data_IF_004728491481
#
_entry.id   IF_004728491481
#
_cell.length_a   1.000
_cell.length_b   1.000
_cell.length_c   1.000
_cell.angle_alpha   90.00
_cell.angle_beta   90.00
_cell.angle_gamma   90.00
#
_symmetry.space_group_name_H-M   'P 1'
#
loop_
_entity.id
_entity.type
_entity.pdbx_description
1 polymer ?
#
# COMPACT_ATOMS: atom_id res chain seq x y z
N UNK A 1 9.17 26.15 -35.70
CA UNK A 1 8.51 26.12 -36.76
C UNK A 1 6.97 27.05 -36.60
N UNK A 2 6.37 26.26 -35.56
CA UNK A 2 4.91 26.35 -35.05
C UNK A 2 4.72 27.89 -34.55
N UNK A 3 5.06 28.72 -33.47
CA UNK A 3 4.87 29.79 -33.46
C UNK A 3 5.09 30.71 -34.42
N UNK A 4 5.99 30.34 -35.07
CA UNK A 4 5.72 31.58 -36.68
C UNK A 4 4.68 31.73 -37.68
N UNK A 5 4.23 30.47 -37.87
CA UNK A 5 3.27 30.11 -38.59
C UNK A 5 1.89 30.68 -37.53
N UNK A 6 2.15 30.71 -36.28
CA UNK A 6 0.66 31.52 -35.73
C UNK A 6 0.81 32.53 -34.94
N UNK A 7 1.98 33.16 -35.82
CA UNK A 7 1.90 34.96 -35.99
C UNK A 7 1.72 35.34 -37.63
N UNK A 8 2.29 34.41 -38.29
CA UNK A 8 2.02 35.00 -39.62
C UNK A 8 -0.10 34.88 -39.97
N UNK A 9 -0.13 33.52 -39.44
CA UNK A 9 -1.40 32.94 -40.20
C UNK A 9 -2.76 32.63 -39.26
N UNK A 10 -2.43 32.94 -38.06
CA UNK A 10 -3.37 33.32 -36.86
C UNK A 10 -3.72 34.25 -36.39
N UNK A 11 -2.39 34.85 -36.08
CA UNK A 11 -2.69 36.05 -35.17
C UNK A 11 -3.69 37.27 -35.99
N UNK A 12 -3.64 37.19 -37.26
CA UNK A 12 -4.45 37.95 -38.08
C UNK A 12 -5.85 38.01 -38.09
N UNK A 13 -6.41 36.59 -37.70
CA UNK A 13 -7.73 36.17 -37.53
C UNK A 13 -8.42 36.29 -36.21
N UNK A 14 -7.46 36.66 -35.16
CA UNK A 14 -7.71 37.04 -33.80
C UNK A 14 -7.88 38.26 -33.53
N UNK A 15 -9.07 39.61 -32.96
CA UNK A 15 -8.85 40.74 -32.40
C UNK A 15 -8.70 40.37 -31.06
N UNK A 16 -7.34 40.85 -30.50
CA UNK A 16 -7.25 40.53 -29.16
C UNK A 16 -6.94 42.14 -28.56
N UNK A 17 -7.29 42.34 -27.93
CA UNK A 17 -6.84 43.96 -26.68
C UNK A 17 -6.67 43.42 -25.80
N UNK A 18 -6.01 44.61 -24.56
CA UNK A 18 -5.70 44.55 -23.46
C UNK A 18 -6.58 44.31 -22.21
N UNK A 19 -6.41 43.63 -21.81
CA UNK A 19 -7.43 42.82 -20.58
C UNK A 19 -7.73 44.32 -19.62
N UNK A 20 -8.96 44.48 -18.77
CA UNK A 20 -9.15 45.80 -18.26
C UNK A 20 -8.39 45.86 -17.02
N UNK A 21 -7.60 44.93 -16.75
CA UNK A 21 -6.50 45.63 -15.38
C UNK A 21 -5.35 45.65 -16.13
N UNK A 22 -4.86 45.45 -17.11
CA UNK A 22 -3.93 45.59 -18.11
C UNK A 22 -4.14 47.37 -18.06
N UNK A 23 -4.75 47.53 -18.94
CA UNK A 23 -5.44 48.70 -19.47
C UNK A 23 -5.71 49.89 -18.25
N UNK A 24 -6.08 49.55 -16.95
CA UNK A 24 -5.87 50.44 -15.96
C UNK A 24 -4.68 50.30 -15.54
N UNK A 25 -3.43 49.38 -15.03
CA UNK A 25 -2.52 49.77 -14.79
C UNK A 25 -1.44 50.41 -15.63
N UNK A 26 -1.91 50.47 -17.06
CA UNK A 26 -1.16 51.26 -18.18
C UNK A 26 -1.73 52.58 -17.89
N UNK A 27 -2.89 53.00 -17.79
CA UNK A 27 -3.26 54.56 -17.51
C UNK A 27 -2.59 54.78 -16.09
N UNK A 28 -2.45 54.28 -15.22
CA UNK A 28 -1.67 54.92 -13.89
C UNK A 28 -0.64 54.78 -14.32
N UNK A 29 0.31 54.59 -15.12
CA UNK A 29 1.63 54.96 -15.68
C UNK A 29 1.69 55.80 -16.23
N UNK A 30 0.62 55.96 -17.18
CA UNK A 30 0.49 57.30 -18.14
C UNK A 30 0.38 58.57 -17.33
N UNK A 31 -1.05 58.40 -16.65
CA UNK A 31 -1.52 59.46 -15.97
C UNK A 31 0.12 60.11 -15.23
N UNK A 32 0.85 59.01 -14.93
CA UNK A 32 1.83 59.79 -13.77
C UNK A 32 3.18 59.94 -14.28
N UNK A 33 3.20 60.21 -15.71
CA UNK A 33 4.29 60.42 -16.36
C UNK A 33 4.09 61.76 -17.59
N UNK A 34 2.51 61.82 -17.82
CA UNK A 34 2.36 63.04 -18.64
C UNK A 34 1.28 63.65 -17.94
N UNK A 35 1.04 65.22 -18.54
CA UNK A 35 -0.06 66.25 -17.84
C UNK A 35 -1.26 66.32 -18.76
N UNK A 36 -1.16 66.33 -20.21
CA UNK A 36 -1.98 66.05 -20.80
C UNK A 36 -2.77 64.16 -20.94
N UNK A 37 -3.85 63.99 -20.18
CA UNK A 37 -4.73 62.65 -20.50
C UNK A 37 -5.76 62.53 -21.25
N UNK A 38 -5.53 62.18 -22.47
CA UNK A 38 -7.17 61.92 -23.19
C UNK A 38 -7.14 60.58 -23.07
N UNK A 39 -8.23 59.95 -22.76
CA UNK A 39 -8.73 58.30 -22.52
C UNK A 39 -8.75 57.76 -23.93
N UNK A 40 -8.17 57.30 -24.14
CA UNK A 40 -7.37 56.24 -24.86
C UNK A 40 -8.48 54.83 -24.95
N UNK A 41 -8.82 53.75 -25.88
CA UNK A 41 -9.55 53.13 -25.70
C UNK A 41 -8.45 51.85 -25.71
N UNK A 42 -9.13 51.02 -25.16
CA UNK A 42 -7.73 49.35 -25.52
C UNK A 42 -6.96 49.43 -25.93
N UNK A 43 -5.75 49.08 -26.09
CA UNK A 43 -4.60 49.00 -27.32
C UNK A 43 -5.02 47.69 -27.69
N UNK A 44 -4.54 47.32 -29.26
CA UNK A 44 -4.58 46.11 -29.93
C UNK A 44 -3.45 45.64 -29.09
N UNK A 45 -3.31 43.90 -28.43
CA UNK A 45 -2.36 43.11 -28.48
C UNK A 45 -2.19 41.96 -29.63
N UNK A 46 -1.14 41.68 -30.12
CA UNK A 46 -0.19 40.73 -30.48
C UNK A 46 0.45 39.60 -29.59
N UNK A 47 0.55 38.52 -30.36
CA UNK A 47 1.67 37.66 -29.63
C UNK A 47 2.85 38.13 -30.53
N UNK A 48 3.95 38.01 -29.28
CA UNK A 48 5.38 38.59 -29.46
C UNK A 48 6.18 37.89 -29.30
N UNK A 49 6.48 36.91 -30.91
CA UNK A 49 7.19 35.38 -31.00
C UNK A 49 8.98 36.03 -30.74
N UNK A 50 9.81 37.57 -30.50
CA UNK A 50 10.87 37.56 -30.33
C UNK A 50 10.93 38.16 -28.70
N UNK A 51 10.18 37.22 -28.05
CA UNK A 51 10.75 37.46 -26.71
C UNK A 51 11.67 35.64 -26.28
N UNK A 52 12.89 36.53 -25.54
CA UNK A 52 14.14 35.46 -25.09
C UNK A 52 13.67 34.07 -24.83
N UNK A 53 12.23 33.60 -24.05
CA UNK A 53 11.45 32.76 -23.64
C UNK A 53 10.86 31.71 -24.72
N UNK A 54 10.31 32.45 -25.92
CA UNK A 54 9.96 31.79 -26.96
C UNK A 54 11.45 31.45 -28.00
N UNK A 55 12.40 31.80 -27.72
CA UNK A 55 13.68 31.53 -28.55
C UNK A 55 14.42 29.96 -27.99
N UNK A 56 14.35 29.84 -26.08
CA UNK A 56 14.79 29.05 -25.34
C UNK A 56 14.19 27.87 -25.41
N UNK A 57 12.60 27.87 -25.92
CA UNK A 57 11.64 26.88 -25.75
C UNK A 57 11.90 25.37 -26.60
N UNK A 58 13.09 25.52 -27.63
CA UNK A 58 13.49 24.54 -28.46
C UNK A 58 14.44 23.73 -27.46
N UNK A 59 15.26 24.46 -26.24
CA UNK A 59 16.08 23.75 -25.61
C UNK A 59 16.03 22.92 -24.39
N UNK A 60 14.20 23.32 -24.12
CA UNK A 60 13.87 22.53 -23.19
C UNK A 60 13.53 20.82 -23.27
N UNK A 61 13.20 20.60 -23.97
CA UNK A 61 12.89 19.31 -24.49
C UNK A 61 14.23 18.44 -23.78
N UNK A 62 15.62 18.81 -24.60
CA UNK A 62 16.17 17.69 -24.53
C UNK A 62 16.57 17.79 -22.44
N UNK A 63 16.54 19.47 -21.92
CA UNK A 63 16.78 19.58 -20.75
C UNK A 63 15.19 18.34 -19.85
N UNK A 64 14.62 19.01 -20.34
CA UNK A 64 13.07 17.80 -19.64
C UNK A 64 13.60 16.39 -19.45
N UNK A 65 14.13 15.72 -20.73
CA UNK A 65 14.48 14.40 -20.26
C UNK A 65 15.74 14.08 -19.43
N UNK A 66 16.52 15.13 -19.69
CA UNK A 66 17.78 14.94 -18.82
C UNK A 66 17.81 15.44 -17.24
N UNK A 67 16.84 16.10 -16.79
CA UNK A 67 16.84 16.97 -15.61
C UNK A 67 15.30 16.45 -14.73
N UNK A 68 14.86 15.97 -16.18
CA UNK A 68 13.39 15.99 -15.08
C UNK A 68 12.62 17.52 -15.53
N UNK A 69 10.99 17.50 -14.93
CA UNK A 69 10.09 18.67 -15.34
C UNK A 69 10.59 19.88 -14.39
N UNK A 70 10.74 20.57 -14.17
CA UNK A 70 11.09 21.81 -13.24
C UNK A 70 9.95 22.34 -12.77
N UNK A 71 8.97 21.01 -12.49
CA UNK A 71 7.64 21.40 -11.74
C UNK A 71 8.24 21.81 -10.28
N UNK A 72 9.24 21.53 -9.54
CA UNK A 72 9.78 21.83 -8.32
C UNK A 72 10.31 23.50 -7.91
N UNK A 73 10.17 24.35 -9.13
CA UNK A 73 10.47 25.34 -9.41
C UNK A 73 9.77 26.93 -8.89
N UNK A 74 8.53 26.47 -9.37
CA UNK A 74 6.78 27.35 -9.16
C UNK A 74 7.11 27.61 -7.26
N UNK A 75 7.17 28.94 -6.97
CA UNK A 75 6.93 29.28 -6.00
C UNK A 75 5.52 29.67 -5.75
N UNK A 76 4.86 28.99 -6.36
CA UNK A 76 3.47 29.38 -6.43
C UNK A 76 2.79 27.96 -5.19
N UNK A 77 3.64 26.68 -4.68
CA UNK A 77 3.16 25.61 -4.07
C UNK A 77 3.65 26.40 -2.57
N UNK A 78 4.37 27.11 -2.78
CA UNK A 78 4.54 28.22 -0.92
C UNK A 78 3.83 28.66 -1.00
N UNK A 79 3.72 29.61 -1.78
CA UNK A 79 2.55 30.75 -1.94
C UNK A 79 0.75 29.95 -1.23
N UNK A 80 0.93 28.99 -1.88
CA UNK A 80 -0.94 28.59 -1.58
C UNK A 80 -0.67 28.00 -0.10
N UNK A 81 0.40 27.15 0.28
CA UNK A 81 0.69 26.65 1.49
C UNK A 81 0.85 27.74 2.77
N UNK A 82 1.33 29.19 2.21
CA UNK A 82 1.38 30.32 3.20
C UNK A 82 0.05 30.63 3.42
N UNK A 83 -0.94 30.85 2.21
CA UNK A 83 -2.33 30.85 2.01
C UNK A 83 -3.03 30.31 2.95
N UNK A 84 -2.53 28.82 3.24
CA UNK A 84 -3.61 28.05 4.31
C UNK A 84 -3.25 28.00 5.57
N UNK A 85 -1.83 28.64 5.84
CA UNK A 85 -0.94 28.89 7.40
C UNK A 85 -2.38 29.97 7.68
N UNK A 86 -2.05 30.82 7.21
CA UNK A 86 -2.69 32.24 7.19
C UNK A 86 -4.07 32.28 7.61
N UNK A 87 -4.96 31.40 7.02
CA UNK A 87 -6.02 31.36 7.43
C UNK A 87 -6.45 30.37 8.81
N UNK A 88 -5.60 29.31 8.78
CA UNK A 88 -5.73 28.94 10.33
C UNK A 88 -5.61 29.74 11.28
N UNK A 89 -4.18 30.73 11.25
CA UNK A 89 -3.66 31.66 12.45
C UNK A 89 -4.81 32.57 12.48
N UNK A 90 -5.63 33.11 11.36
CA UNK A 90 -7.18 33.56 11.49
C UNK A 90 -7.64 33.25 12.59
N UNK A 91 -7.84 32.21 12.84
CA UNK A 91 -8.91 31.08 13.68
C UNK A 91 -8.27 30.80 15.09
N UNK A 92 -7.09 31.12 15.29
CA UNK A 92 -6.36 31.38 16.19
C UNK A 92 -6.56 32.06 17.33
N UNK A 93 -6.31 32.05 18.94
CA UNK A 93 -6.23 33.23 19.72
C UNK A 93 -5.01 34.56 19.55
N UNK A 94 -3.99 33.60 18.62
CA UNK A 94 -2.59 34.35 18.41
C UNK A 94 -2.07 34.10 19.40
N UNK A 95 -1.71 33.28 20.93
CA UNK A 95 -1.15 33.26 21.59
C UNK A 95 -0.70 31.24 21.50
N UNK A 96 0.64 31.52 21.41
CA UNK A 96 1.63 30.31 21.09
C UNK A 96 0.86 29.40 19.94
N UNK A 97 0.21 30.30 19.17
CA UNK A 97 -0.79 29.85 17.56
C UNK A 97 -0.12 28.46 17.09
N UNK A 98 1.18 28.35 16.93
CA UNK A 98 1.97 27.06 16.50
C UNK A 98 1.16 25.67 16.64
N UNK A 99 0.42 25.59 18.01
CA UNK A 99 -0.13 24.50 18.59
C UNK A 99 -1.59 24.03 17.79
N UNK A 100 -2.29 25.10 18.07
CA UNK A 100 -3.88 25.49 17.42
C UNK A 100 -3.62 25.18 15.97
N UNK A 101 -2.33 25.75 15.40
CA UNK A 101 -2.78 25.82 14.01
C UNK A 101 -2.49 24.06 13.44
N UNK A 102 -1.62 23.49 14.39
CA UNK A 102 -1.40 21.79 14.07
C UNK A 102 -2.85 21.43 14.62
N UNK A 103 -3.35 21.64 15.46
CA UNK A 103 -4.67 20.92 15.98
C UNK A 103 -5.99 21.24 15.49
N UNK A 104 -5.74 22.49 14.14
CA UNK A 104 -6.99 22.84 13.17
C UNK A 104 -6.25 22.30 11.91
N UNK A 105 -5.29 21.85 11.83
CA UNK A 105 -4.67 21.32 10.51
C UNK A 105 -4.98 19.48 10.48
N UNK A 106 -5.11 19.30 12.15
CA UNK A 106 -5.36 17.66 11.93
C UNK A 106 -6.65 17.62 12.00
N UNK A 107 -7.47 18.34 12.79
CA UNK A 107 -8.99 17.97 12.84
C UNK A 107 -9.72 18.08 11.07
N UNK A 108 -8.80 18.99 10.19
CA UNK A 108 -9.44 19.05 9.28
C UNK A 108 -8.76 18.07 7.99
N UNK A 109 -7.93 17.45 8.27
CA UNK A 109 -7.67 16.32 8.08
C UNK A 109 -8.13 14.99 8.50
N UNK A 110 -8.39 14.96 9.75
CA UNK A 110 -9.54 13.94 10.23
C UNK A 110 -10.62 14.01 8.88
N UNK A 111 -11.50 14.83 9.55
CA UNK A 111 -12.50 15.13 8.33
C UNK A 111 -12.83 15.23 6.95
N UNK A 112 -11.52 15.40 6.19
CA UNK A 112 -11.54 14.72 5.09
C UNK A 112 -11.80 13.77 4.63
N UNK A 113 -10.77 12.40 5.28
CA UNK A 113 -10.56 11.33 5.96
C UNK A 113 -11.96 11.00 5.91
N UNK A 114 -12.64 11.14 6.98
CA UNK A 114 -14.11 10.37 7.70
C UNK A 114 -14.88 10.93 6.21
N UNK A 115 -15.04 12.17 4.93
CA UNK A 115 -15.81 11.86 4.40
C UNK A 115 -15.02 10.66 3.06
N UNK A 116 -14.13 10.90 3.20
CA UNK A 116 -13.11 9.60 2.05
C UNK A 116 -13.76 8.23 2.21
N UNK A 117 -13.54 8.06 4.00
CA UNK A 117 -14.24 6.70 4.16
C UNK A 117 -15.83 6.68 4.15
N UNK A 118 -16.39 7.64 4.14
CA UNK A 118 -17.78 7.44 3.73
C UNK A 118 -18.09 7.55 1.82
N UNK A 119 -17.29 7.98 1.33
CA UNK A 119 -17.16 8.13 -0.26
C UNK A 119 -16.93 6.30 -0.65
N UNK A 120 -15.50 5.77 -0.17
CA UNK A 120 -15.44 4.62 -0.42
C UNK A 120 -16.48 3.59 -0.64
N UNK A 121 -17.02 2.83 -1.25
CA UNK A 121 -17.53 1.78 -1.94
C UNK A 121 -17.48 0.64 -1.11
N UNK A 122 -18.79 -0.02 -1.12
CA UNK A 122 -19.19 -1.23 -0.13
C UNK A 122 -18.21 -2.20 -0.44
N UNK A 123 -17.42 -2.50 -1.59
CA UNK A 123 -16.47 -3.52 -2.14
C UNK A 123 -15.08 -3.12 -1.34
N UNK A 124 -14.72 -1.85 -1.59
CA UNK A 124 -13.58 -1.22 -0.70
C UNK A 124 -13.34 -2.15 1.47
N UNK A 125 -14.54 -1.67 1.41
CA UNK A 125 -14.98 -2.07 2.67
C UNK A 125 -14.41 -3.40 2.79
N UNK A 126 -14.88 -4.57 1.88
CA UNK A 126 -14.61 -5.74 2.44
C UNK A 126 -13.25 -6.04 2.18
N UNK A 127 -12.85 -5.66 1.08
CA UNK A 127 -10.99 -5.78 0.72
C UNK A 127 -10.08 -5.07 2.35
N UNK A 128 -10.53 -3.74 2.79
CA UNK A 128 -9.48 -3.75 4.11
C UNK A 128 -10.10 -3.99 5.58
N UNK A 129 -11.06 -5.63 5.31
CA UNK A 129 -11.32 -6.11 6.35
C UNK A 129 -10.10 -6.82 7.29
N UNK A 130 -9.05 -7.54 6.53
CA UNK A 130 -8.04 -8.26 6.83
C UNK A 130 -6.66 -7.99 7.60
N UNK A 131 -7.01 -6.53 7.44
CA UNK A 131 -6.03 -5.61 7.96
C UNK A 131 -6.42 -4.27 9.06
N UNK A 132 -5.50 -4.07 9.71
CA UNK A 132 -5.59 -2.72 10.90
C UNK A 132 -4.95 -1.46 10.21
N UNK A 133 -6.20 -0.61 10.86
CA UNK A 133 -5.63 0.87 9.71
C UNK A 133 -4.69 1.64 10.08
N UNK A 134 -4.01 2.25 8.43
CA UNK A 134 -2.96 2.72 9.43
C UNK A 134 -2.89 3.49 10.45
N UNK A 135 -4.29 4.32 11.06
CA UNK A 135 -4.54 5.33 11.94
C UNK A 135 -4.48 4.54 13.06
N UNK A 136 -4.89 3.40 13.26
CA UNK A 136 -5.49 2.50 14.61
C UNK A 136 -3.63 2.75 15.66
N UNK A 137 -3.60 2.33 16.89
CA UNK A 137 -2.82 2.40 17.22
C UNK A 137 -2.92 1.08 18.01
N UNK A 138 -1.73 -0.07 17.83
CA UNK A 138 -1.48 -0.95 18.00
C UNK A 138 0.03 -1.01 18.81
N UNK A 139 0.27 -0.97 19.84
CA UNK A 139 1.45 -0.56 20.59
C UNK A 139 2.30 -2.06 20.65
N UNK A 140 3.46 -2.58 20.09
CA UNK A 140 4.26 -3.47 20.44
C UNK A 140 5.57 -2.63 21.37
N UNK A 141 5.07 -3.00 22.65
CA UNK A 141 6.67 -2.70 23.56
C UNK A 141 8.03 -3.02 23.04
N UNK A 142 8.87 -2.88 23.29
CA UNK A 142 10.44 -3.60 23.32
C UNK A 142 10.20 -5.00 23.81
N UNK A 143 11.33 -5.98 22.55
CA UNK A 143 10.92 -7.64 22.98
C UNK A 143 12.81 -7.59 23.13
N UNK A 144 12.65 -9.07 23.92
CA UNK A 144 13.80 -9.59 24.06
C UNK A 144 14.59 -10.00 22.96
N UNK A 145 15.20 -9.85 21.96
CA UNK A 145 15.98 -10.14 20.75
C UNK A 145 15.92 -11.69 20.98
N UNK A 146 15.97 -12.16 21.77
CA UNK A 146 15.95 -13.77 21.73
C UNK A 146 14.49 -14.64 21.15
N UNK A 147 13.75 -13.42 21.55
CA UNK A 147 12.61 -14.21 21.00
C UNK A 147 12.39 -14.59 19.13
N UNK A 148 11.87 -15.42 18.73
CA UNK A 148 11.58 -15.39 17.34
C UNK A 148 11.20 -14.41 16.49
N UNK A 149 9.71 -13.83 17.60
CA UNK A 149 8.70 -13.25 17.03
C UNK A 149 8.28 -12.62 18.13
N UNK A 150 7.58 -11.45 17.82
CA UNK A 150 6.33 -10.62 18.55
C UNK A 150 5.48 -10.20 17.94
N UNK A 151 4.03 -10.45 18.08
CA UNK A 151 2.60 -10.38 18.11
C UNK A 151 1.81 -9.80 19.05
N UNK A 152 1.23 -8.74 18.92
CA UNK A 152 -0.25 -8.17 19.96
C UNK A 152 -0.98 -9.40 20.55
N UNK A 153 -1.17 -8.81 21.84
CA UNK A 153 -2.45 -9.34 22.50
C UNK A 153 -3.46 -9.28 22.49
N UNK A 154 -4.05 -7.94 21.89
CA UNK A 154 -5.58 -7.14 22.03
C UNK A 154 -6.34 -8.02 21.48
N UNK A 155 -7.33 -8.04 22.17
CA UNK A 155 -8.87 -8.63 21.17
C UNK A 155 -9.58 -7.28 20.27
N UNK A 156 -8.68 -6.06 20.77
CA UNK A 156 -9.98 -4.83 20.22
C UNK A 156 -10.50 -5.10 18.30
N UNK A 157 -9.39 -5.66 17.47
CA UNK A 157 -9.76 -5.83 16.07
C UNK A 157 -9.94 -7.72 16.33
N UNK A 158 -11.74 -7.67 15.84
CA UNK A 158 -11.94 -9.27 15.24
C UNK A 158 -12.11 -8.72 13.70
N UNK A 159 -12.59 -10.56 13.54
CA UNK A 159 -13.32 -11.07 12.13
C UNK A 159 -13.89 -11.89 13.04
N UNK A 160 -15.30 -11.76 12.45
CA UNK A 160 -16.30 -13.06 12.69
C UNK A 160 -16.10 -13.93 11.43
N UNK A 161 -15.86 -15.11 11.39
CA UNK A 161 -15.69 -16.02 10.49
C UNK A 161 -17.34 -16.73 9.93
N UNK A 162 -18.29 -16.21 10.44
CA UNK A 162 -19.14 -16.57 9.67
C UNK A 162 -19.64 -15.67 8.85
N UNK A 163 -19.52 -14.35 9.09
CA UNK A 163 -20.04 -12.70 7.85
C UNK A 163 -18.86 -12.56 6.66
N UNK A 164 -17.49 -13.50 7.41
CA UNK A 164 -16.52 -13.45 6.64
C UNK A 164 -16.54 -14.42 5.37
N UNK A 165 -16.85 -15.55 5.72
CA UNK A 165 -17.12 -16.70 4.63
C UNK A 165 -18.34 -16.56 4.12
N UNK A 166 -19.35 -15.90 4.39
CA UNK A 166 -20.55 -15.36 3.54
C UNK A 166 -20.41 -14.47 2.55
N UNK A 167 -19.82 -13.26 2.95
CA UNK A 167 -19.00 -11.97 2.27
C UNK A 167 -17.81 -12.47 1.08
N UNK A 168 -17.40 -13.47 1.61
CA UNK A 168 -16.04 -14.17 0.52
C UNK A 168 -16.74 -14.94 -0.41
N UNK A 169 -17.77 -15.54 -0.21
CA UNK A 169 -18.00 -16.78 -1.22
C UNK A 169 -17.65 -16.86 -2.45
N UNK A 170 -17.71 -16.02 -2.69
CA UNK A 170 -16.79 -15.80 -4.40
C UNK A 170 -15.92 -15.36 -4.88
N UNK A 171 -15.18 -15.52 -3.37
CA UNK A 171 -13.60 -14.82 -3.65
C UNK A 171 -12.41 -15.96 -4.30
N UNK A 172 -11.50 -15.97 -4.72
CA UNK A 172 -10.72 -16.94 -4.93
C UNK A 172 -9.81 -16.81 -4.30
N UNK A 173 -9.90 -16.17 -3.04
CA UNK A 173 -8.78 -16.04 -2.36
C UNK A 173 -8.52 -16.90 -1.16
N UNK A 174 -10.29 -16.95 -0.81
CA UNK A 174 -11.27 -17.10 0.50
C UNK A 174 -11.67 -18.39 0.19
N UNK A 175 -11.09 -19.27 -0.66
CA UNK A 175 -11.77 -21.08 -1.25
C UNK A 175 -11.00 -21.75 0.18
N UNK A 176 -12.25 -22.13 0.52
CA UNK A 176 -12.22 -23.27 1.72
C UNK A 176 -11.24 -22.28 2.91
N UNK A 177 -11.67 -20.78 2.86
CA UNK A 177 -10.67 -20.64 4.19
C UNK A 177 -10.68 -20.92 5.44
N UNK A 178 -12.02 -21.29 5.83
CA UNK A 178 -12.60 -22.04 7.20
C UNK A 178 -11.88 -23.01 7.62
N UNK A 179 -11.92 -24.07 6.64
CA UNK A 179 -11.57 -25.55 6.19
C UNK A 179 -10.36 -25.33 6.47
N UNK A 180 -9.42 -24.57 5.83
CA UNK A 180 -8.07 -24.56 5.81
C UNK A 180 -7.43 -23.90 7.31
N UNK A 181 -7.77 -22.88 7.63
CA UNK A 181 -8.07 -22.71 9.17
C UNK A 181 -7.89 -23.24 10.10
N UNK A 182 -8.80 -24.01 10.15
CA UNK A 182 -9.32 -25.38 11.16
C UNK A 182 -8.17 -26.07 11.09
N UNK A 183 -7.66 -27.16 9.63
CA UNK A 183 -7.15 -27.83 9.72
C UNK A 183 -5.54 -27.32 10.16
N UNK A 184 -4.99 -26.26 9.97
CA UNK A 184 -3.60 -25.59 10.29
C UNK A 184 -3.87 -25.30 11.72
N UNK A 185 -4.58 -24.62 12.09
CA UNK A 185 -5.10 -25.19 13.75
C UNK A 185 -5.02 -26.22 14.54
N UNK A 186 -5.59 -27.03 13.75
CA UNK A 186 -5.60 -28.64 14.57
C UNK A 186 -3.57 -29.22 14.43
N UNK A 187 -3.10 -29.46 13.33
CA UNK A 187 -1.81 -29.14 12.88
C UNK A 187 -1.08 -28.77 14.02
N UNK A 188 -1.15 -27.32 14.16
CA UNK A 188 -0.51 -26.53 15.30
C UNK A 188 -0.80 -27.16 16.58
N UNK A 189 -2.31 -27.07 17.10
CA UNK A 189 -2.45 -28.32 18.27
C UNK A 189 -2.02 -29.28 19.07
N UNK A 190 -1.96 -29.96 18.00
CA UNK A 190 -1.38 -31.31 18.08
C UNK A 190 -0.13 -31.87 17.53
N UNK A 191 0.92 -30.88 16.94
CA UNK A 191 2.37 -30.75 16.66
C UNK A 191 2.43 -31.56 15.30
N UNK A 192 1.46 -31.48 14.28
CA UNK A 192 1.54 -32.31 13.25
C UNK A 192 1.78 -32.06 11.96
N UNK A 193 2.34 -32.53 11.23
CA UNK A 193 2.36 -31.92 9.22
C UNK A 193 1.42 -31.82 9.04
N UNK A 194 1.75 -30.37 7.80
CA UNK A 194 1.02 -30.19 7.45
C UNK A 194 -0.58 -30.74 6.08
N UNK A 195 0.63 -31.89 6.24
CA UNK A 195 0.19 -33.27 5.39
C UNK A 195 -0.58 -33.84 6.10
N UNK A 196 -1.21 -33.65 7.39
CA UNK A 196 -1.51 -34.48 8.39
C UNK A 196 -3.31 -34.96 8.11
N UNK A 197 -3.79 -35.95 7.50
CA UNK A 197 -5.49 -35.84 7.78
C UNK A 197 -6.06 -35.69 9.31
N UNK A 198 -6.89 -34.93 9.43
CA UNK A 198 -8.23 -35.22 9.95
C UNK A 198 -9.51 -35.62 10.07
N UNK A 199 -10.07 -36.14 10.69
CA UNK A 199 -11.97 -36.86 10.98
C UNK A 199 -13.07 -35.60 10.70
N UNK A 200 -13.74 -35.95 9.92
CA UNK A 200 -14.86 -34.81 10.00
C UNK A 200 -15.41 -34.31 10.98
N UNK A 201 -15.79 -35.11 11.99
CA UNK A 201 -16.22 -34.49 13.45
C UNK A 201 -14.52 -34.45 14.16
N UNK A 202 -13.24 -34.26 13.87
CA UNK A 202 -12.31 -33.55 14.67
C UNK A 202 -12.55 -32.06 14.17
N UNK A 203 -12.64 -31.53 13.16
CA UNK A 203 -12.67 -30.26 12.12
C UNK A 203 -14.35 -29.98 12.94
N UNK A 204 -14.93 -30.64 13.79
CA UNK A 204 -16.27 -29.92 14.14
C UNK A 204 -16.13 -29.96 15.28
N UNK A 205 -15.54 -31.10 15.73
CA UNK A 205 -14.92 -30.14 17.61
C UNK A 205 -14.12 -29.30 17.61
N UNK A 206 -13.28 -28.68 16.45
CA UNK A 206 -12.64 -27.49 17.03
C UNK A 206 -13.06 -26.20 16.86
N UNK A 207 -13.42 -25.08 17.96
CA UNK A 207 -14.24 -24.20 17.98
C UNK A 207 -13.17 -23.33 18.63
N UNK A 208 -13.63 -22.08 18.06
CA UNK A 208 -12.90 -20.50 18.53
C UNK A 208 -13.71 -19.65 19.03
N UNK A 209 -12.98 -19.21 20.27
CA UNK A 209 -13.78 -18.66 20.92
C UNK A 209 -14.59 -17.57 20.48
N UNK A 210 -15.81 -16.98 20.60
CA UNK A 210 -16.88 -16.44 20.00
C UNK A 210 -16.92 -16.43 18.51
N UNK A 211 -16.38 -17.26 17.75
CA UNK A 211 -16.34 -17.73 16.63
C UNK A 211 -15.44 -16.50 15.58
N UNK A 212 -14.64 -16.18 16.09
CA UNK A 212 -13.73 -15.15 15.91
C UNK A 212 -12.55 -15.37 15.87
N UNK A 213 -11.42 -14.51 14.79
CA UNK A 213 -9.73 -14.69 14.79
C UNK A 213 -9.44 -12.81 15.29
N UNK A 214 -8.79 -12.71 15.64
CA UNK A 214 -8.51 -11.24 16.31
C UNK A 214 -6.97 -11.04 15.07
N UNK A 215 -7.44 -9.29 14.77
CA UNK A 215 -6.22 -9.26 13.91
C UNK A 215 -5.21 -8.62 14.16
N UNK A 216 -4.27 -8.20 13.91
CA UNK A 216 -2.71 -7.42 14.15
C UNK A 216 -2.67 -6.70 13.42
N UNK A 217 -1.84 -5.16 13.23
CA UNK A 217 -1.28 -4.61 12.54
C UNK A 217 -0.24 -4.81 11.84
N UNK A 218 0.83 -5.49 12.88
CA UNK A 218 2.43 -5.73 12.26
C UNK A 218 2.72 -7.06 12.89
N UNK A 219 3.78 -7.81 12.53
CA UNK A 219 4.42 -8.80 13.46
C UNK A 219 6.09 -8.35 13.39
N UNK A 220 6.77 -8.54 14.28
CA UNK A 220 8.22 -8.02 14.77
C UNK A 220 8.73 -9.71 14.09
N UNK A 221 9.74 -9.98 13.38
CA UNK A 221 10.09 -11.03 13.18
C UNK A 221 12.29 -10.90 13.68
N UNK A 222 12.49 -11.21 14.71
CA UNK A 222 14.07 -11.52 14.77
C UNK A 222 14.84 -12.33 13.54
N UNK A 223 15.66 -11.65 13.04
CA UNK A 223 16.87 -12.51 12.46
C UNK A 223 18.10 -12.25 13.04
N UNK A 224 19.31 -13.36 13.02
CA UNK A 224 20.23 -13.23 12.76
C UNK A 224 21.47 -12.99 11.71
N UNK A 225 21.97 -11.79 11.75
CA UNK A 225 22.88 -11.50 10.56
C UNK A 225 23.80 -12.26 10.36
N UNK A 226 24.19 -12.12 9.48
CA UNK A 226 25.70 -12.70 9.11
C UNK A 226 27.06 -12.70 9.68
N UNK A 227 26.74 -11.09 10.62
CA UNK A 227 27.89 -10.19 11.57
C UNK A 227 28.00 -11.12 13.12
N UNK A 228 26.25 -11.79 13.55
CA UNK A 228 26.02 -12.41 14.67
C UNK A 228 24.99 -11.13 15.39
N UNK A 229 25.05 -10.20 14.78
CA UNK A 229 23.95 -9.54 15.36
C UNK A 229 22.51 -9.92 15.19
N UNK A 230 21.57 -9.19 16.00
CA UNK A 230 20.47 -9.64 16.09
C UNK A 230 19.72 -8.23 14.91
N UNK A 231 18.84 -8.05 14.13
CA UNK A 231 17.97 -7.32 13.32
C UNK A 231 16.92 -8.08 13.39
N UNK A 232 15.46 -7.19 13.51
CA UNK A 232 13.84 -6.79 13.56
C UNK A 232 13.48 -6.66 12.57
N UNK A 233 12.77 -7.58 11.54
CA UNK A 233 11.86 -7.26 10.84
C UNK A 233 10.59 -6.50 11.11
N UNK A 234 9.58 -6.01 10.36
CA UNK A 234 8.51 -5.72 11.11
C UNK A 234 7.41 -5.83 9.33
N UNK A 235 6.50 -6.94 9.37
CA UNK A 235 5.86 -7.66 8.74
C UNK A 235 4.77 -6.56 8.86
N UNK A 236 4.14 -5.96 7.89
CA UNK A 236 2.88 -5.03 7.52
C UNK A 236 2.09 -5.37 6.51
N UNK A 237 0.61 -6.24 6.20
CA UNK A 237 0.13 -6.63 5.11
C UNK A 237 -0.45 -5.37 4.23
N UNK A 238 -0.12 -4.50 4.89
CA UNK A 238 -0.79 -3.01 3.97
C UNK A 238 0.65 -2.09 3.29
N UNK A 239 2.09 -2.76 3.49
CA UNK A 239 3.13 -2.04 3.24
C UNK A 239 4.35 -2.37 3.05
N UNK A 240 4.73 -3.65 4.19
CA UNK A 240 5.63 -4.89 3.90
C UNK A 240 5.07 -5.86 3.92
N UNK A 241 4.69 -6.39 3.84
CA UNK A 241 3.88 -8.10 3.48
C UNK A 241 4.97 -9.01 3.32
N UNK A 242 5.78 -8.86 2.50
CA UNK A 242 6.74 -9.86 1.80
C UNK A 242 7.23 -10.75 2.85
N UNK A 243 7.44 -11.98 2.51
CA UNK A 243 8.12 -12.85 3.78
C UNK A 243 9.28 -13.85 3.00
N UNK A 244 10.19 -14.38 3.32
CA UNK A 244 11.17 -15.23 3.33
C UNK A 244 10.34 -16.52 4.62
N UNK A 245 10.53 -18.17 3.98
CA UNK A 245 10.29 -19.12 4.41
C UNK A 245 11.67 -20.25 4.11
N UNK A 246 11.69 -21.19 5.13
CA UNK A 246 12.83 -21.90 4.40
C UNK A 246 12.04 -23.15 3.45
N UNK A 247 12.68 -23.59 2.42
CA UNK A 247 12.19 -24.48 1.63
C UNK A 247 12.16 -25.98 2.16
N UNK A 248 11.53 -26.77 1.72
CA UNK A 248 12.01 -28.23 2.06
C UNK A 248 13.59 -28.81 1.72
N UNK A 249 13.88 -29.30 2.00
CA UNK A 249 15.13 -29.59 1.69
C UNK A 249 15.59 -30.36 0.32
N UNK A 250 14.74 -31.05 -0.17
CA UNK A 250 14.29 -31.48 -1.85
C UNK A 250 13.93 -30.41 -2.65
N UNK A 251 13.89 -28.69 -2.65
CA UNK A 251 13.55 -27.75 -3.17
C UNK A 251 14.85 -27.57 -4.29
N UNK A 252 14.90 -26.64 -5.05
CA UNK A 252 16.33 -26.61 -6.29
C UNK A 252 16.65 -25.01 -5.45
N UNK A 253 15.69 -24.08 -4.46
CA UNK A 253 16.06 -23.25 -4.16
C UNK A 253 15.36 -23.20 -2.79
N UNK A 254 16.51 -22.40 -1.65
CA UNK A 254 16.25 -23.06 -0.56
C UNK A 254 15.10 -22.43 0.30
N UNK A 255 14.45 -21.36 -0.29
CA UNK A 255 13.76 -20.42 0.45
C UNK A 255 12.22 -20.54 -0.20
N UNK A 256 11.31 -20.49 0.20
CA UNK A 256 9.84 -19.87 0.03
C UNK A 256 9.50 -18.37 0.04
N UNK A 257 8.60 -17.78 -0.80
CA UNK A 257 8.44 -16.68 -0.93
C UNK A 257 7.03 -16.33 -0.43
N UNK A 258 6.74 -15.33 0.27
CA UNK A 258 5.59 -15.29 0.76
C UNK A 258 4.34 -14.00 0.52
N UNK A 259 3.47 -13.14 0.29
CA UNK A 259 3.02 -12.22 0.70
C UNK A 259 1.82 -12.54 1.98
N UNK A 260 2.04 -11.59 3.00
CA UNK A 260 1.31 -11.72 3.69
C UNK A 260 -0.64 -10.91 3.82
N UNK A 261 -1.49 -11.48 3.46
CA UNK A 261 -2.33 -11.05 3.75
C UNK A 261 -3.02 -10.58 5.05
N UNK A 262 -3.19 -11.48 5.76
CA UNK A 262 -3.51 -11.07 7.29
C UNK A 262 -2.71 -11.50 8.29
N UNK A 263 -2.98 -10.58 9.35
CA UNK A 263 -1.88 -11.22 10.52
C UNK A 263 -2.87 -11.36 11.78
N UNK A 264 -3.12 -12.61 12.18
CA UNK A 264 -3.83 -13.39 13.00
C UNK A 264 -3.66 -13.54 14.70
N UNK A 265 -4.24 -13.90 15.50
CA UNK A 265 -4.56 -14.85 16.55
C UNK A 265 -5.82 -15.48 16.50
N UNK A 266 -5.84 -16.70 16.81
CA UNK A 266 -7.39 -17.21 17.12
C UNK A 266 -7.02 -17.68 18.43
N UNK A 267 -8.16 -18.09 19.42
CA UNK A 267 -8.19 -18.88 20.50
C UNK A 267 -9.09 -19.77 20.40
N UNK A 268 -8.23 -21.28 20.26
CA UNK A 268 -9.15 -22.25 19.99
C UNK A 268 -8.59 -23.34 21.30
N UNK A 269 -10.07 -24.10 21.26
CA UNK A 269 -10.54 -25.04 21.80
C UNK A 269 -10.22 -26.51 21.39
N UNK A 270 -10.19 -27.54 21.65
CA UNK A 270 -10.49 -28.62 21.05
C UNK A 270 -11.32 -30.03 21.83
N UNK A 271 -12.47 -30.35 21.94
CA UNK A 271 -13.71 -30.63 22.24
C UNK A 271 -13.44 -32.44 21.78
N UNK A 272 -13.00 -33.10 22.50
CA UNK A 272 -12.57 -34.76 22.16
C UNK A 272 -13.86 -35.43 21.50
N UNK A 273 -14.11 -35.57 19.86
CA UNK A 273 -15.25 -36.22 19.76
C UNK A 273 -15.12 -37.85 19.97
N UNK A 274 -16.59 -38.31 20.18
CA UNK A 274 -16.50 -39.64 20.32
C UNK A 274 -15.75 -40.61 19.17
N UNK A 275 -14.88 -41.44 19.32
CA UNK A 275 -14.00 -42.25 18.48
C UNK A 275 -12.85 -41.64 18.07
N UNK A 276 -12.44 -40.19 17.94
CA UNK A 276 -11.19 -39.75 18.11
C UNK A 276 -10.11 -39.85 18.79
N UNK A 277 -8.65 -40.80 18.80
CA UNK A 277 -7.66 -40.79 19.40
C UNK A 277 -7.30 -39.15 20.20
N UNK A 278 -6.99 -38.20 19.69
CA UNK A 278 -6.93 -36.51 19.89
C UNK A 278 -7.43 -36.25 21.59
N UNK A 279 -6.75 -35.89 22.51
CA UNK A 279 -6.96 -35.20 23.18
C UNK A 279 -7.34 -34.19 23.39
N UNK A 280 -8.64 -33.38 24.68
CA UNK A 280 -9.62 -32.64 24.38
C UNK A 280 -7.99 -31.38 24.66
N UNK A 281 -8.15 -30.15 24.18
CA UNK A 281 -7.17 -29.28 24.28
C UNK A 281 -8.00 -27.58 24.67
N UNK A 282 -7.56 -27.46 26.37
CA UNK A 282 -8.09 -26.24 27.07
C UNK A 282 -7.86 -24.94 25.90
N UNK A 283 -8.82 -23.90 26.04
CA UNK A 283 -8.54 -22.96 25.21
C UNK A 283 -7.21 -22.29 25.39
N UNK A 284 -6.33 -22.16 23.70
CA UNK A 284 -5.28 -22.30 23.64
C UNK A 284 -5.21 -21.10 22.71
N UNK A 285 -4.13 -20.16 22.71
CA UNK A 285 -4.08 -18.88 21.74
C UNK A 285 -3.07 -19.66 20.77
N UNK A 286 -3.03 -19.32 19.33
CA UNK A 286 -2.71 -19.70 18.25
C UNK A 286 -2.36 -18.50 17.51
N UNK A 287 -1.11 -18.59 17.02
CA UNK A 287 -0.43 -17.21 15.83
C UNK A 287 -0.84 -17.68 14.81
N UNK A 288 -1.37 -16.80 13.40
CA UNK A 288 -1.64 -17.29 12.42
C UNK A 288 -1.22 -16.05 11.31
N UNK A 289 -0.45 -16.24 11.14
CA UNK A 289 -0.14 -15.42 9.46
C UNK A 289 -0.61 -16.41 7.52
N UNK A 290 -1.77 -15.27 7.11
CA UNK A 290 -2.65 -15.58 6.17
C UNK A 290 -1.79 -15.53 5.49
N UNK A 291 -1.06 -16.14 3.95
CA UNK A 291 -0.24 -15.77 2.94
C UNK A 291 -0.07 -16.12 1.70
N UNK A 292 -0.33 -15.09 0.99
CA UNK A 292 -0.47 -15.98 -0.47
C UNK A 292 0.96 -15.65 -1.24
N UNK A 293 0.94 -17.18 -1.79
CA UNK A 293 2.50 -17.81 -1.89
C UNK A 293 3.14 -17.40 -3.30
N UNK A 294 4.45 -17.22 -3.56
CA UNK A 294 5.14 -17.23 -4.62
C UNK A 294 5.68 -18.53 -5.07
N UNK A 295 5.65 -19.33 -6.17
CA UNK A 295 6.59 -20.21 -7.21
C UNK A 295 7.58 -18.99 -7.03
N UNK A 296 9.00 -20.48 -7.16
CA UNK A 296 10.32 -19.84 -7.63
C UNK A 296 10.39 -20.22 -9.65
N UNK A 297 10.84 -19.27 -10.19
CA UNK A 297 11.04 -19.68 -11.44
C UNK A 297 12.54 -20.07 -12.37
N UNK A 298 12.39 -21.17 -12.22
CA UNK A 298 13.53 -22.30 -12.54
C UNK A 298 14.16 -21.65 -13.87
N UNK A 299 12.92 -21.69 -14.54
CA UNK A 299 13.62 -21.17 -16.16
C UNK A 299 14.58 -19.75 -15.85
N UNK A 300 14.89 -18.98 -14.87
CA UNK A 300 15.71 -17.87 -14.87
C UNK A 300 16.95 -18.28 -14.12
N UNK A 301 18.06 -17.92 -14.68
CA UNK A 301 19.51 -18.40 -14.05
C UNK A 301 19.43 -16.94 -13.13
N UNK A 302 19.11 -17.36 -11.69
CA UNK A 302 19.36 -16.34 -10.75
C UNK A 302 20.49 -16.89 -9.83
N UNK A 303 21.08 -15.72 -8.89
CA UNK A 303 22.09 -16.13 -8.15
C UNK A 303 23.44 -15.75 -8.05
N UNK A 304 24.33 -16.09 -7.34
CA UNK A 304 25.57 -15.78 -7.42
C UNK A 304 26.30 -15.91 -8.62
N UNK A 305 26.14 -17.21 -9.34
CA UNK A 305 26.97 -18.01 -10.41
C UNK A 305 26.49 -17.06 -11.61
N UNK A 306 24.96 -16.74 -11.71
CA UNK A 306 24.48 -16.09 -12.93
C UNK A 306 24.69 -14.56 -12.60
N UNK A 307 24.90 -13.83 -11.55
CA UNK A 307 25.24 -12.65 -11.22
C UNK A 307 23.54 -11.69 -11.33
N UNK A 308 22.56 -12.65 -10.74
CA UNK A 308 21.19 -11.99 -11.32
C UNK A 308 20.69 -12.12 -10.10
N UNK A 309 19.47 -11.35 -9.90
CA UNK A 309 18.32 -11.76 -8.50
C UNK A 309 17.37 -13.01 -8.73
N UNK A 310 17.32 -13.76 -7.82
CA UNK A 310 16.34 -14.88 -8.22
C UNK A 310 15.29 -13.86 -8.70
N UNK A 311 13.91 -14.90 -9.44
CA UNK A 311 13.01 -14.42 -9.90
C UNK A 311 11.59 -15.45 -9.62
N UNK A 312 10.58 -14.82 -8.97
CA UNK A 312 9.60 -15.24 -8.83
C UNK A 312 8.19 -14.73 -9.52
N UNK A 313 7.75 -15.77 -9.43
CA UNK A 313 5.90 -14.87 -9.71
C UNK A 313 4.80 -15.46 -8.87
N UNK A 314 3.78 -15.60 -8.78
CA UNK A 314 2.20 -15.76 -8.09
C UNK A 314 1.98 -17.02 -7.75
N UNK A 315 1.77 -17.82 -7.43
CA UNK A 315 1.21 -18.87 -8.02
C UNK A 315 -0.14 -18.65 -8.17
N UNK A 316 -0.81 -19.31 -9.22
CA UNK A 316 -2.04 -18.83 -9.57
C UNK A 316 -3.56 -18.96 -8.90
N UNK A 317 -4.39 -18.03 -8.74
CA UNK A 317 -5.46 -18.43 -7.36
C UNK A 317 -6.36 -18.90 -7.37
N UNK A 318 -6.38 -20.05 -8.66
CA UNK A 318 -7.53 -21.05 -8.84
C UNK A 318 -6.46 -22.65 -7.95
N UNK A 319 -5.10 -22.38 -8.09
CA UNK A 319 -4.25 -23.25 -7.50
C UNK A 319 -4.80 -23.38 -5.74
N UNK A 320 -4.99 -24.71 -5.21
CA UNK A 320 -5.65 -24.89 -3.53
C UNK A 320 -3.97 -24.44 -3.04
N UNK A 321 -3.00 -24.92 -3.01
CA UNK A 321 -2.00 -23.87 -2.61
C UNK A 321 -1.27 -22.63 -2.65
N UNK A 322 -2.11 -21.91 -3.18
CA UNK A 322 -1.62 -20.45 -3.56
C UNK A 322 -1.96 -19.43 -2.48
N UNK A 323 -2.80 -20.11 -1.54
CA UNK A 323 -3.24 -19.49 -0.47
C UNK A 323 -3.07 -20.27 0.80
N UNK A 324 -2.02 -20.20 1.85
CA UNK A 324 -2.09 -20.83 2.95
C UNK A 324 -1.55 -20.08 4.14
N UNK A 325 -1.85 -20.91 5.75
CA UNK A 325 -1.30 -20.25 6.73
C UNK A 325 -0.25 -20.69 6.98
N UNK A 326 0.60 -20.08 8.08
CA UNK A 326 2.11 -20.66 8.64
C UNK A 326 1.90 -20.02 10.18
N UNK A 327 3.37 -20.45 10.56
CA UNK A 327 3.44 -19.81 12.43
C UNK A 327 4.37 -18.84 11.93
N UNK A 328 3.87 -17.39 12.86
CA UNK A 328 5.21 -16.68 12.64
C UNK A 328 6.90 -17.09 12.79
N UNK A 329 6.83 -17.77 13.73
CA UNK A 329 8.40 -18.56 14.20
C UNK A 329 8.84 -19.39 12.87
N UNK A 330 7.77 -19.68 11.81
CA UNK A 330 8.24 -20.52 10.34
C UNK A 330 9.37 -19.27 9.25
N UNK A 331 8.58 -17.89 10.19
CA UNK A 331 8.97 -17.08 9.07
C UNK A 331 10.54 -16.63 8.97
N UNK A 332 12.10 -16.61 8.41
CA UNK A 332 12.93 -16.20 8.41
C UNK A 332 13.04 -14.66 8.93
N UNK A 333 12.45 -13.61 7.69
CA UNK A 333 12.73 -12.34 7.60
C UNK A 333 11.68 -12.16 6.61
N UNK A 334 11.58 -10.81 6.32
CA UNK A 334 10.91 -10.04 5.66
C UNK A 334 12.02 -9.63 4.36
N UNK A 335 11.34 -9.82 3.09
CA UNK A 335 12.27 -9.75 1.83
C UNK A 335 11.43 -8.08 1.18
N UNK A 336 12.62 -7.56 0.55
CA UNK A 336 11.75 -7.08 -0.91
C UNK A 336 11.96 -7.31 -2.24
N UNK A 337 10.72 -7.04 -2.24
CA UNK A 337 10.53 -8.19 -4.36
C UNK A 337 10.42 -6.84 -5.15
N UNK A 338 10.87 -6.97 -5.77
CA UNK A 338 11.25 -5.94 -6.81
C UNK A 338 9.99 -6.52 -8.13
N UNK A 339 9.17 -5.64 -8.63
CA UNK A 339 8.46 -5.92 -9.61
C UNK A 339 9.38 -5.84 -11.03
N UNK A 340 9.55 -6.47 -11.68
CA UNK A 340 10.20 -6.79 -13.20
C UNK A 340 8.84 -6.65 -13.86
N UNK A 341 9.25 -4.58 -14.76
CA UNK A 341 8.21 -4.06 -14.68
C UNK A 341 8.12 -4.13 -16.04
N UNK A 342 9.63 -4.53 -17.18
CA UNK A 342 9.44 -4.81 -18.48
C UNK A 342 8.95 -6.47 -18.98
N UNK A 343 8.73 -7.67 -18.38
CA UNK A 343 7.43 -8.11 -18.33
C UNK A 343 6.15 -7.66 -18.37
N UNK A 344 5.81 -6.84 -17.85
CA UNK A 344 4.34 -6.45 -17.53
C UNK A 344 3.55 -6.66 -16.56
N UNK A 345 2.36 -6.73 -16.85
CA UNK A 345 1.41 -7.30 -15.81
C UNK A 345 0.98 -8.78 -15.98
N UNK A 346 0.07 -9.66 -15.29
CA UNK A 346 -0.63 -10.91 -15.54
C UNK A 346 -1.81 -11.37 -14.62
N UNK A 347 -2.36 -11.80 -15.50
CA UNK A 347 -3.90 -12.16 -14.88
C UNK A 347 -3.66 -13.70 -14.49
N UNK A 348 -3.26 -13.29 -12.83
CA UNK A 348 -2.70 -14.59 -12.08
C UNK A 348 -4.24 -15.26 -11.38
N UNK A 349 -5.45 -14.56 -12.03
CA UNK A 349 -7.04 -15.24 -11.39
C UNK A 349 -7.62 -14.70 -10.06
N UNK A 350 -6.94 -13.64 -9.69
CA UNK A 350 -6.73 -12.73 -8.45
C UNK A 350 -7.99 -11.84 -8.99
N UNK A 351 -9.15 -11.46 -8.75
CA UNK A 351 -9.32 -10.27 -8.78
C UNK A 351 -9.14 -9.28 -8.44
N UNK A 352 -9.49 -8.12 -9.07
CA UNK A 352 -8.91 -6.64 -8.32
C UNK A 352 -9.74 -6.52 -6.78
N UNK A 353 -10.72 -6.93 -7.28
CA UNK A 353 -11.80 -6.76 -5.91
C UNK A 353 -11.16 -8.02 -4.76
N UNK A 354 -10.34 -8.73 -4.95
CA UNK A 354 -10.17 -9.92 -3.91
C UNK A 354 -9.59 -9.42 -2.19
N UNK A 355 -10.28 -9.85 -1.58
CA UNK A 355 -9.36 -10.13 0.04
C UNK A 355 -8.26 -10.12 0.03
N UNK A 356 -7.88 -11.34 -0.93
CA UNK A 356 -6.21 -11.37 -1.37
C UNK A 356 -5.00 -10.37 -1.62
N UNK A 357 -5.77 -9.23 -1.91
CA UNK A 357 -5.34 -7.82 -2.11
C UNK A 357 -5.38 -6.70 -1.03
N UNK A 358 -4.53 -6.95 -0.38
CA UNK A 358 -4.41 -6.14 0.58
C UNK A 358 -2.88 -5.24 1.20
N UNK A 359 -1.96 -5.35 -0.06
CA UNK A 359 -0.76 -4.20 -0.65
C UNK A 359 -1.02 -3.01 -0.78
N UNK A 360 -0.60 -2.07 -0.11
CA UNK A 360 -0.75 -0.46 -0.29
C UNK A 360 -0.03 -0.10 -1.07
N UNK A 361 0.44 0.14 -2.65
CA UNK A 361 1.47 0.92 -3.28
C UNK A 361 1.34 2.07 -3.07
N UNK A 362 2.69 3.09 -2.98
CA UNK A 362 2.86 4.26 -3.46
C UNK A 362 2.49 4.65 -4.55
N UNK A 363 1.16 5.69 -4.58
CA UNK A 363 0.91 6.11 -6.42
C UNK A 363 0.93 7.68 -5.86
N UNK A 364 1.26 8.49 -7.02
CA UNK A 364 0.83 9.89 -7.16
C UNK A 364 -0.50 10.61 -6.23
N UNK A 365 -1.23 10.12 -6.27
CA UNK A 365 -2.67 10.34 -5.71
C UNK A 365 -2.67 10.05 -3.41
N UNK A 366 -1.09 9.20 -3.64
CA UNK A 366 -1.07 8.84 -2.35
C UNK A 366 -1.20 7.29 -2.19
N UNK A 367 -1.61 6.48 -1.16
CA UNK A 367 -1.77 4.91 -0.96
C UNK A 367 -2.69 3.93 -1.35
N UNK A 368 -2.54 3.00 -2.45
CA UNK A 368 -3.79 2.58 -3.20
C UNK A 368 -3.34 1.34 -3.05
N UNK A 369 -4.79 0.38 -2.93
CA UNK A 369 -4.66 -0.79 -2.94
C UNK A 369 -4.09 -1.53 -4.18
N UNK A 370 -3.36 -1.99 -4.07
CA UNK A 370 -2.83 -3.24 -5.50
C UNK A 370 -4.16 -3.62 -6.02
N UNK A 371 -4.38 -3.84 -7.44
CA UNK A 371 -5.80 -4.47 -8.20
C UNK A 371 -4.75 -5.10 -9.04
N UNK A 372 -3.71 -5.25 -9.58
CA UNK A 372 -3.07 -6.36 -10.18
C UNK A 372 -1.75 -6.75 -9.93
N UNK A 373 -1.29 -7.57 -10.49
CA UNK A 373 0.02 -8.77 -10.40
C UNK A 373 1.07 -8.35 -11.44
N UNK A 374 2.27 -7.96 -11.05
CA UNK A 374 3.42 -8.15 -12.14
C UNK A 374 3.57 -10.03 -13.00
N UNK A 375 3.76 -10.16 -13.58
CA UNK A 375 4.50 -11.65 -14.13
C UNK A 375 5.42 -11.81 -13.33
N UNK A 376 6.28 -11.48 -13.28
CA UNK A 376 7.26 -11.39 -12.33
C UNK A 376 7.94 -10.62 -10.87
N UNK A 377 9.01 -10.98 -10.15
CA UNK A 377 9.66 -10.12 -9.18
C UNK A 377 10.51 -11.14 -8.80
N UNK A 378 11.80 -10.15 -9.01
CA UNK A 378 12.90 -10.21 -8.34
C UNK A 378 13.09 -10.27 -7.06
N UNK A 379 13.77 -11.30 -6.33
CA UNK A 379 14.36 -11.11 -5.07
C UNK A 379 15.43 -10.06 -4.45
N UNK A 380 15.17 -9.21 -3.94
CA UNK A 380 16.50 -8.53 -2.95
C UNK A 380 16.40 -8.64 -1.77
N UNK A 381 17.54 -8.83 -1.10
CA UNK A 381 17.76 -9.23 0.21
C UNK A 381 18.89 -8.59 0.91
#
# INVERSE_FOLDING_TARGET
MAFRLFVTDICSSFDTVELPRERTARLKREASQDKEFRAQGSKKKTFRNDTVKNHMLGYYPWAVTYYGPNDSHDTKIGEQEHKRVKRYYSRTNKHNHASQIANHERRVRCLHRARQRNAQNQSEKARTRLTVGAWEEEKLPPTDPYLRYQMASEKRYFLDLTGFEHETRHDPAATEFLHKLKHYVLCQLFGRDSSSDFMEEEYNALTFESNRIYKHKTIRVNSTQYNGRRNQDSINPRTHPDIMVLSPSDSEHPFLYGRAVGLFHANARFSRPRGSLLESIPLKRIDIVWVRWFEYDSSHAGGWQAKQLHRIKFIHASDPDAFGFLHPSDIVRSVHLIPAFHYGDTDNGLPENSVGRQFEATSWSGRELEVDDWLYYYVNM
#
